data_IF_198521724993
#
_entry.id   IF_198521724993
#
_cell.length_a   1.000
_cell.length_b   1.000
_cell.length_c   1.000
_cell.angle_alpha   90.00
_cell.angle_beta   90.00
_cell.angle_gamma   90.00
#
_symmetry.space_group_name_H-M   'P 1'
#
loop_
_entity.id
_entity.type
_entity.pdbx_description
1 polymer ?
#
# COMPACT_ATOMS: atom_id res chain seq x y z
N UNK A 1 44.33 16.20 55.36
CA UNK A 1 44.89 17.23 54.63
C UNK A 1 45.58 16.85 53.44
N UNK A 2 44.52 17.72 52.21
CA UNK A 2 44.82 17.67 50.66
C UNK A 2 44.25 16.21 50.24
N UNK A 3 43.75 16.25 49.00
CA UNK A 3 43.96 16.39 47.66
C UNK A 3 42.56 16.78 46.86
N UNK A 4 42.02 17.87 46.43
CA UNK A 4 40.70 18.08 45.03
C UNK A 4 41.91 17.18 44.06
N UNK A 5 40.88 17.02 43.22
CA UNK A 5 41.03 15.94 41.86
C UNK A 5 39.54 16.24 40.78
N UNK A 6 39.61 17.15 39.88
CA UNK A 6 38.45 17.38 39.20
C UNK A 6 39.28 17.14 38.07
N UNK A 7 38.39 16.01 37.13
CA UNK A 7 38.20 16.48 35.62
C UNK A 7 37.22 15.64 35.04
N UNK A 8 36.85 16.72 34.63
CA UNK A 8 34.85 17.09 33.13
C UNK A 8 35.56 16.69 32.27
N UNK A 9 35.64 16.07 31.39
CA UNK A 9 36.09 15.49 30.10
C UNK A 9 34.94 16.24 29.18
N UNK A 10 35.59 17.16 28.30
CA UNK A 10 34.72 17.43 27.12
C UNK A 10 34.86 17.04 25.75
N UNK A 11 34.11 15.93 25.55
CA UNK A 11 34.22 15.56 24.37
C UNK A 11 33.62 16.35 23.06
N UNK A 12 34.67 17.71 22.75
CA UNK A 12 34.27 17.50 21.12
C UNK A 12 33.97 16.61 19.88
N UNK A 13 32.90 16.70 19.95
CA UNK A 13 32.36 15.85 18.66
C UNK A 13 32.06 16.70 17.51
N UNK A 14 33.30 17.14 16.64
CA UNK A 14 33.32 17.37 15.44
C UNK A 14 32.33 16.11 14.19
N UNK A 15 31.37 17.07 14.20
CA UNK A 15 29.92 16.75 13.17
C UNK A 15 30.55 17.06 11.65
N UNK A 16 31.50 16.30 10.95
CA UNK A 16 31.84 16.38 9.65
C UNK A 16 30.74 15.47 9.18
N UNK A 17 29.29 16.52 8.75
CA UNK A 17 28.22 15.99 7.49
C UNK A 17 29.08 14.95 6.50
N UNK A 18 28.82 14.01 6.10
CA UNK A 18 29.40 12.95 4.88
C UNK A 18 28.15 13.61 3.78
N UNK A 19 28.70 14.03 3.13
CA UNK A 19 28.17 14.45 1.95
C UNK A 19 28.24 13.46 0.77
N UNK A 20 27.32 12.43 0.97
CA UNK A 20 27.04 11.18 0.10
C UNK A 20 27.24 12.22 -1.33
N UNK A 21 27.98 12.03 -2.19
CA UNK A 21 27.77 12.23 -4.20
C UNK A 21 26.89 11.28 -4.20
N UNK A 22 26.18 10.66 -4.96
CA UNK A 22 25.36 10.11 -5.45
C UNK A 22 25.45 10.24 -7.37
N UNK A 23 26.89 9.50 -7.66
CA UNK A 23 26.71 9.35 -9.23
C UNK A 23 25.79 8.27 -9.80
N UNK A 24 24.80 9.28 -10.29
CA UNK A 24 24.38 8.34 -11.60
C UNK A 24 24.69 8.20 -12.74
N UNK A 25 25.32 7.30 -13.07
CA UNK A 25 26.08 7.03 -14.37
C UNK A 25 24.82 6.51 -15.20
N UNK A 26 24.75 7.84 -16.27
CA UNK A 26 23.89 7.55 -17.66
C UNK A 26 24.64 7.12 -18.51
N UNK A 27 24.15 5.67 -18.68
CA UNK A 27 24.07 4.89 -20.36
C UNK A 27 24.29 3.42 -20.11
N UNK A 28 22.57 2.63 -19.98
CA UNK A 28 23.23 1.62 -21.12
C UNK A 28 21.77 0.88 -21.03
N UNK A 29 20.87 0.89 -22.09
CA UNK A 29 19.36 -0.04 -21.90
C UNK A 29 18.56 -0.31 -21.10
N UNK A 30 18.30 1.08 -20.45
CA UNK A 30 17.66 1.42 -19.82
C UNK A 30 17.13 0.17 -18.48
N UNK A 31 17.44 -0.08 -17.53
CA UNK A 31 16.93 -0.88 -16.16
C UNK A 31 16.27 -0.03 -15.08
N UNK A 32 15.10 0.46 -15.14
CA UNK A 32 14.56 0.96 -13.66
C UNK A 32 15.01 0.56 -12.46
N UNK A 33 15.53 1.82 -11.96
CA UNK A 33 15.89 1.69 -10.62
C UNK A 33 15.01 1.08 -9.03
N UNK A 34 15.40 -0.19 -8.54
CA UNK A 34 14.79 0.12 -7.45
C UNK A 34 13.82 1.11 -6.60
N UNK A 35 14.38 2.20 -6.58
CA UNK A 35 13.41 3.20 -5.91
C UNK A 35 12.98 3.75 -7.12
N UNK A 36 12.94 3.69 -8.29
CA UNK A 36 11.85 4.57 -9.23
C UNK A 36 10.74 3.06 -8.86
N UNK A 37 10.78 2.05 -9.14
CA UNK A 37 9.99 0.95 -8.98
C UNK A 37 8.56 1.04 -8.12
N UNK A 38 9.89 1.51 -6.67
CA UNK A 38 9.00 1.21 -5.36
C UNK A 38 8.06 2.75 -5.41
N UNK A 39 8.43 3.67 -5.92
CA UNK A 39 7.98 5.28 -6.03
C UNK A 39 6.39 4.85 -7.03
N UNK A 40 6.91 4.50 -8.18
CA UNK A 40 5.57 3.47 -9.13
C UNK A 40 4.36 2.72 -8.53
N UNK A 41 4.92 1.64 -7.92
CA UNK A 41 4.20 0.88 -6.97
C UNK A 41 3.03 1.27 -6.26
N UNK A 42 3.91 2.32 -5.28
CA UNK A 42 3.50 3.29 -4.48
C UNK A 42 2.14 4.33 -5.16
N UNK A 43 2.51 5.00 -6.73
CA UNK A 43 1.93 5.74 -7.21
C UNK A 43 0.89 4.94 -7.74
N UNK A 44 0.76 3.99 -8.16
CA UNK A 44 -0.15 2.74 -9.15
C UNK A 44 -1.24 2.75 -7.56
N UNK A 45 -0.95 2.16 -6.31
CA UNK A 45 -1.83 2.36 -5.61
C UNK A 45 -2.45 3.38 -5.41
N UNK A 46 -1.96 4.50 -5.37
CA UNK A 46 -2.80 5.82 -5.15
C UNK A 46 -3.97 6.18 -5.91
N UNK A 47 -3.62 5.66 -7.54
CA UNK A 47 -4.14 6.04 -8.11
C UNK A 47 -5.57 5.36 -8.19
N UNK A 48 -5.42 4.20 -7.47
CA UNK A 48 -6.60 2.98 -7.66
C UNK A 48 -7.05 2.92 -6.43
N UNK A 49 -6.59 3.37 -5.26
CA UNK A 49 -7.61 4.07 -3.94
C UNK A 49 -8.38 5.37 -4.48
N UNK A 50 -7.73 6.07 -5.04
CA UNK A 50 -8.42 7.69 -5.46
C UNK A 50 -9.34 7.37 -6.54
N UNK A 51 -9.30 6.24 -7.05
CA UNK A 51 -10.41 6.18 -8.61
C UNK A 51 -11.36 5.42 -7.75
N UNK A 52 -10.82 4.43 -6.60
CA UNK A 52 -12.53 3.77 -6.07
C UNK A 52 -13.35 4.49 -5.53
N UNK A 53 -12.75 5.76 -4.51
CA UNK A 53 -13.52 7.33 -3.97
C UNK A 53 -14.42 7.81 -4.84
N UNK A 54 -13.38 8.01 -5.89
CA UNK A 54 -14.47 9.23 -7.12
C UNK A 54 -15.32 8.00 -7.71
N UNK A 55 -15.18 7.08 -8.23
CA UNK A 55 -16.09 6.05 -8.57
C UNK A 55 -16.96 5.40 -7.28
N UNK A 56 -16.87 5.49 -6.47
CA UNK A 56 -17.71 5.11 -5.26
C UNK A 56 -18.77 6.69 -5.05
N UNK A 57 -18.26 7.58 -5.10
CA UNK A 57 -18.83 8.61 -4.70
C UNK A 57 -19.79 9.30 -6.25
N UNK A 58 -19.48 8.89 -7.21
CA UNK A 58 -20.29 8.65 -8.55
C UNK A 58 -21.66 7.38 -8.47
N UNK A 59 -20.81 6.40 -8.56
CA UNK A 59 -22.37 5.00 -8.20
C UNK A 59 -22.70 6.34 -6.94
N UNK A 60 -22.59 6.22 -5.79
CA UNK A 60 -23.76 6.74 -5.29
C UNK A 60 -24.54 7.53 -5.54
N UNK A 61 -24.17 8.70 -6.10
CA UNK A 61 -24.69 9.72 -6.94
C UNK A 61 -26.01 9.70 -8.01
N UNK A 62 -24.92 8.67 -8.91
CA UNK A 62 -25.64 8.15 -10.03
C UNK A 62 -27.03 7.18 -9.27
N UNK A 63 -27.02 6.45 -8.12
CA UNK A 63 -28.25 5.40 -7.83
C UNK A 63 -28.69 6.75 -6.95
N UNK A 64 -28.81 7.74 -6.21
CA UNK A 64 -29.21 8.90 -5.85
C UNK A 64 -29.94 9.26 -6.59
N UNK A 65 -29.63 9.93 -7.83
CA UNK A 65 -30.59 10.10 -9.16
C UNK A 65 -31.41 9.23 -9.65
N UNK A 66 -31.23 7.67 -9.89
CA UNK A 66 -31.77 7.14 -10.17
C UNK A 66 -32.98 6.71 -8.76
N UNK A 67 -32.73 6.74 -8.07
CA UNK A 67 -33.60 6.59 -6.97
C UNK A 67 -34.53 8.27 -6.92
N UNK A 68 -34.04 8.78 -6.67
CA UNK A 68 -35.09 10.47 -6.86
C UNK A 68 -36.17 10.45 -7.56
N UNK A 69 -36.19 9.51 -9.09
CA UNK A 69 -37.14 9.46 -10.08
C UNK A 69 -38.05 8.61 -10.12
N UNK A 70 -37.96 7.61 -8.84
CA UNK A 70 -38.97 6.95 -8.41
C UNK A 70 -39.91 7.55 -7.61
N UNK A 71 -41.17 7.29 -7.78
CA UNK A 71 -42.36 7.81 -6.90
C UNK A 71 -42.50 6.83 -5.97
N UNK A 72 -42.27 7.01 -4.57
CA UNK A 72 -42.38 5.77 -3.55
C UNK A 72 -43.78 7.05 -2.84
N UNK A 73 -44.19 5.63 -1.84
CA UNK A 73 -45.48 6.17 -1.06
C UNK A 73 -44.77 5.58 0.29
N UNK A 74 -44.76 6.96 0.96
CA UNK A 74 -43.65 6.97 2.07
C UNK A 74 -44.76 6.46 3.25
N UNK A 75 -45.95 5.71 3.12
CA UNK A 75 -46.43 5.67 4.20
C UNK A 75 -46.36 4.05 4.06
N UNK A 76 -45.96 3.57 3.28
CA UNK A 76 -46.00 1.75 3.10
C UNK A 76 -44.98 1.16 3.13
N UNK A 77 -44.41 0.81 4.21
CA UNK A 77 -43.39 -0.54 4.52
C UNK A 77 -42.26 -0.84 2.67
N UNK A 78 -41.36 -0.98 2.40
CA UNK A 78 -40.67 -1.53 1.67
C UNK A 78 -40.46 -3.15 2.26
N UNK A 79 -40.87 -3.93 1.66
CA UNK A 79 -39.99 -5.51 2.55
C UNK A 79 -40.44 -5.10 3.89
N UNK A 80 -41.02 -4.79 4.39
CA UNK A 80 -41.24 -4.56 5.92
C UNK A 80 -40.03 -3.25 6.56
N UNK A 81 -39.46 -2.84 5.62
CA UNK A 81 -38.61 -1.70 6.18
C UNK A 81 -39.31 -0.52 5.63
N UNK A 82 -38.78 0.81 6.44
CA UNK A 82 -39.01 2.59 6.19
C UNK A 82 -38.41 2.38 4.60
N UNK A 83 -39.10 3.10 3.93
CA UNK A 83 -38.71 4.09 2.23
C UNK A 83 -37.46 4.19 2.67
N UNK A 84 -37.18 5.33 3.10
CA UNK A 84 -36.01 5.74 4.07
C UNK A 84 -34.74 4.88 3.90
N UNK A 85 -35.24 4.13 4.77
CA UNK A 85 -33.93 3.19 5.24
C UNK A 85 -33.57 2.15 3.80
N UNK A 86 -34.43 1.61 3.20
CA UNK A 86 -34.26 0.72 1.89
C UNK A 86 -33.54 2.09 0.56
N UNK A 87 -34.08 3.14 0.28
CA UNK A 87 -33.55 4.42 -0.36
C UNK A 87 -32.08 4.68 -0.24
N UNK A 88 -31.33 4.65 1.29
CA UNK A 88 -30.34 5.25 2.11
C UNK A 88 -29.45 4.00 1.92
N UNK A 89 -30.19 3.15 1.87
CA UNK A 89 -29.35 1.51 1.74
C UNK A 89 -29.17 1.60 0.07
N UNK A 90 -30.03 1.56 -0.51
CA UNK A 90 -29.67 1.55 -1.98
C UNK A 90 -28.08 2.48 -2.60
N UNK A 91 -28.24 3.73 -1.65
CA UNK A 91 -27.45 4.89 -2.45
C UNK A 91 -26.37 3.93 -2.07
N UNK A 92 -26.19 3.99 -0.43
CA UNK A 92 -24.87 3.21 0.03
C UNK A 92 -24.31 2.22 -0.67
N UNK A 93 -25.28 0.95 -0.92
CA UNK A 93 -25.00 0.27 -1.78
C UNK A 93 -24.64 0.45 -3.15
N UNK A 94 -24.80 1.48 -4.01
CA UNK A 94 -24.36 2.18 -4.70
C UNK A 94 -23.25 2.54 -5.02
N UNK A 95 -22.91 3.34 -4.34
CA UNK A 95 -21.55 3.85 -3.38
C UNK A 95 -20.26 2.25 -3.39
N UNK A 96 -20.65 1.41 -2.86
CA UNK A 96 -20.04 0.50 -2.56
C UNK A 96 -19.72 -0.32 -3.89
N UNK A 97 -20.66 -0.82 -4.53
CA UNK A 97 -20.91 -1.02 -5.82
C UNK A 97 -19.36 -0.29 -7.21
N UNK A 98 -19.73 1.02 -6.70
CA UNK A 98 -18.91 2.16 -7.64
C UNK A 98 -17.59 2.13 -7.10
N UNK A 99 -17.15 2.07 -5.81
CA UNK A 99 -16.00 1.78 -5.41
C UNK A 99 -15.08 0.94 -6.24
N UNK A 100 -15.85 -0.46 -5.93
CA UNK A 100 -15.12 -1.93 -6.26
C UNK A 100 -14.97 -1.18 -8.01
N UNK A 101 -14.94 -0.81 -8.44
CA UNK A 101 -15.19 -0.48 -10.08
C UNK A 101 -14.05 0.22 -10.34
N UNK A 102 -13.52 1.28 -9.40
CA UNK A 102 -12.54 2.19 -9.05
C UNK A 102 -11.22 1.90 -9.74
N UNK A 103 -10.71 0.45 -9.22
CA UNK A 103 -9.16 0.10 -9.65
C UNK A 103 -9.05 -0.10 -10.79
N UNK A 104 -10.19 -0.30 -11.70
CA UNK A 104 -10.22 -0.69 -12.85
C UNK A 104 -9.74 0.07 -13.63
N UNK A 105 -10.35 1.75 -13.43
CA UNK A 105 -10.46 2.61 -14.32
C UNK A 105 -8.84 3.43 -13.56
N UNK A 106 -8.61 3.19 -12.32
CA UNK A 106 -7.41 3.60 -11.90
C UNK A 106 -6.11 3.16 -12.55
N UNK A 107 -6.24 1.64 -13.03
CA UNK A 107 -5.17 0.87 -13.52
C UNK A 107 -5.00 1.75 -14.67
N UNK A 108 -6.68 1.96 -15.70
CA UNK A 108 -6.06 2.38 -16.86
C UNK A 108 -5.78 3.65 -17.08
N UNK A 109 -5.54 4.83 -15.68
CA UNK A 109 -5.36 6.07 -16.23
C UNK A 109 -3.63 5.91 -15.74
N UNK A 110 -3.34 5.02 -14.92
CA UNK A 110 -1.67 5.29 -14.15
C UNK A 110 -1.26 4.24 -15.46
N UNK A 111 -1.54 3.32 -16.53
CA UNK A 111 -0.76 3.02 -17.45
C UNK A 111 -0.21 4.21 -18.51
N UNK A 112 -1.72 4.64 -18.82
CA UNK A 112 -1.77 6.05 -19.82
C UNK A 112 -0.27 7.04 -19.83
N UNK A 113 -0.91 7.47 -18.19
CA UNK A 113 0.51 8.75 -17.52
C UNK A 113 1.76 7.76 -17.53
N UNK A 114 1.59 7.04 -16.90
CA UNK A 114 3.45 6.31 -17.74
C UNK A 114 3.67 5.63 -18.58
N UNK A 115 3.35 5.98 -19.93
CA UNK A 115 3.15 4.99 -20.42
C UNK A 115 4.93 4.80 -21.14
N UNK A 116 5.46 5.48 -21.20
CA UNK A 116 7.08 5.54 -21.51
C UNK A 116 7.73 4.32 -20.41
N UNK A 117 7.29 4.25 -18.82
CA UNK A 117 7.99 3.71 -18.01
C UNK A 117 7.32 2.26 -17.80
N UNK A 118 6.47 1.49 -18.25
CA UNK A 118 5.32 0.69 -17.71
C UNK A 118 6.02 -0.29 -18.61
N UNK A 119 6.76 -0.88 -19.28
CA UNK A 119 7.58 -1.54 -19.96
C UNK A 119 8.59 -2.41 -18.82
N UNK A 120 9.44 -1.51 -18.39
CA UNK A 120 10.23 -1.56 -17.62
C UNK A 120 9.89 -1.33 -16.05
N UNK A 121 8.34 -1.01 -15.71
CA UNK A 121 8.01 -1.19 -14.30
C UNK A 121 7.35 -2.26 -14.60
N UNK A 122 6.80 -3.22 -15.19
CA UNK A 122 6.40 -4.57 -15.40
C UNK A 122 7.43 -5.40 -15.21
N UNK A 123 8.64 -5.29 -15.93
CA UNK A 123 9.95 -6.46 -16.00
C UNK A 123 10.23 -6.36 -14.41
N UNK A 124 10.62 -4.91 -13.62
CA UNK A 124 10.98 -4.90 -12.11
C UNK A 124 10.40 -5.51 -11.43
N UNK A 125 8.70 -5.25 -11.74
CA UNK A 125 7.43 -5.84 -10.92
C UNK A 125 7.50 -7.39 -10.75
N UNK A 126 7.76 -7.96 -11.76
CA UNK A 126 8.16 -9.39 -11.63
C UNK A 126 9.54 -10.09 -11.28
N UNK A 127 10.44 -9.81 -11.33
CA UNK A 127 11.45 -9.46 -10.31
C UNK A 127 11.43 -9.44 -8.86
N UNK A 128 10.56 -8.35 -8.62
CA UNK A 128 9.92 -8.53 -7.38
C UNK A 128 9.38 -9.73 -6.79
N UNK A 129 8.14 -9.76 -7.74
CA UNK A 129 7.04 -10.73 -7.00
C UNK A 129 8.32 -12.17 -7.10
N UNK A 130 8.97 -12.29 -8.14
CA UNK A 130 10.42 -13.77 -7.95
C UNK A 130 11.02 -13.51 -6.66
N UNK A 131 11.48 -12.58 -5.93
CA UNK A 131 12.35 -12.08 -4.72
C UNK A 131 11.40 -12.50 -3.65
N UNK A 132 10.09 -12.01 -3.49
CA UNK A 132 9.26 -12.16 -2.49
C UNK A 132 8.81 -13.62 -2.68
N UNK A 133 8.36 -14.32 -3.50
CA UNK A 133 8.36 -15.60 -3.68
C UNK A 133 9.36 -16.38 -2.34
N UNK A 134 10.63 -16.06 -3.10
CA UNK A 134 11.70 -16.89 -2.47
C UNK A 134 11.91 -16.66 -0.76
N UNK A 135 11.72 -15.76 -0.54
CA UNK A 135 11.83 -14.94 0.55
C UNK A 135 10.84 -14.87 1.92
N UNK A 136 9.46 -15.28 0.76
CA UNK A 136 8.18 -15.80 2.33
C UNK A 136 8.64 -16.78 2.96
N UNK A 137 7.94 -16.74 4.44
CA UNK A 137 7.72 -17.78 4.91
C UNK A 137 6.84 -18.87 4.43
N UNK A 138 6.99 -19.85 5.17
CA UNK A 138 5.68 -20.69 4.95
C UNK A 138 4.49 -20.75 5.66
N UNK A 139 3.12 -19.85 5.33
CA UNK A 139 2.32 -19.80 6.12
C UNK A 139 1.70 -21.41 6.91
N UNK A 140 2.32 -22.27 6.51
CA UNK A 140 1.61 -23.68 7.42
C UNK A 140 1.88 -23.14 9.15
N UNK A 141 3.53 -22.73 9.21
CA UNK A 141 3.77 -22.70 10.64
C UNK A 141 3.45 -21.34 11.16
N UNK A 142 1.97 -20.71 10.69
CA UNK A 142 1.71 -19.70 11.68
C UNK A 142 0.73 -19.98 12.74
N UNK A 143 0.87 -19.18 13.94
CA UNK A 143 0.16 -18.91 15.12
C UNK A 143 -0.17 -17.91 15.29
N UNK A 144 -1.22 -17.98 16.78
CA UNK A 144 -2.01 -16.40 17.02
C UNK A 144 -0.99 -15.76 17.73
N UNK A 145 0.41 -16.62 18.54
CA UNK A 145 1.64 -15.73 18.86
C UNK A 145 2.42 -15.35 17.93
N UNK A 146 2.67 -16.01 17.00
CA UNK A 146 3.49 -15.44 15.59
C UNK A 146 2.66 -15.50 14.42
N UNK A 147 2.18 -14.18 14.19
CA UNK A 147 1.19 -14.27 12.66
C UNK A 147 2.40 -13.72 11.59
N UNK A 148 1.62 -14.45 10.30
CA UNK A 148 2.94 -14.39 9.66
C UNK A 148 3.14 -12.78 8.78
N UNK A 149 4.26 -12.48 8.40
CA UNK A 149 4.28 -11.40 7.76
C UNK A 149 3.30 -11.08 6.43
N UNK A 150 3.50 -9.37 6.30
CA UNK A 150 2.52 -9.35 4.68
C UNK A 150 3.39 -10.12 3.93
N UNK A 151 2.64 -11.17 3.40
CA UNK A 151 2.44 -12.35 2.52
C UNK A 151 2.31 -12.09 1.05
N UNK A 152 2.11 -11.03 0.79
CA UNK A 152 1.97 -10.58 -1.02
C UNK A 152 2.78 -9.32 -0.78
N UNK A 153 3.13 -9.03 0.22
CA UNK A 153 4.48 -7.70 -0.42
C UNK A 153 3.07 -6.20 -0.38
N UNK A 154 2.15 -6.30 -0.24
CA UNK A 154 1.07 -5.09 -0.72
C UNK A 154 1.90 -3.79 0.13
N UNK A 155 2.37 -3.99 1.55
CA UNK A 155 2.57 -2.79 2.02
C UNK A 155 4.38 -2.37 1.71
N UNK A 156 5.16 -3.18 1.19
CA UNK A 156 6.43 -2.58 0.53
C UNK A 156 6.56 -1.53 -0.33
N UNK A 157 6.62 -0.29 -0.56
CA UNK A 157 7.15 0.81 -0.75
C UNK A 157 8.14 1.36 -1.19
N UNK A 158 9.21 0.75 -0.68
CA UNK A 158 10.59 1.25 -0.18
C UNK A 158 11.54 0.54 0.15
N UNK A 159 12.58 0.47 -0.39
CA UNK A 159 14.26 -0.26 0.07
C UNK A 159 13.96 -0.54 1.86
N UNK A 160 13.66 0.41 2.71
CA UNK A 160 13.55 0.54 3.93
C UNK A 160 12.69 -0.50 3.98
N UNK A 161 11.41 -0.87 3.56
CA UNK A 161 10.05 -1.23 4.34
C UNK A 161 10.77 -2.85 3.86
N UNK A 162 11.16 -3.03 2.27
CA UNK A 162 11.62 -4.54 2.21
C UNK A 162 12.68 -4.85 3.31
N UNK A 163 13.50 -4.09 3.56
CA UNK A 163 14.96 -4.76 4.21
C UNK A 163 13.79 -4.98 5.88
N UNK A 164 12.82 -4.33 6.02
CA UNK A 164 11.91 -4.17 7.66
C UNK A 164 10.99 -5.80 7.39
N UNK A 165 10.43 -6.01 6.00
CA UNK A 165 9.85 -7.13 5.74
C UNK A 165 10.71 -8.37 6.01
N UNK A 166 11.89 -8.20 5.26
CA UNK A 166 12.69 -9.42 5.46
C UNK A 166 13.18 -9.72 6.84
N UNK A 167 13.77 -8.88 7.62
CA UNK A 167 13.46 -8.88 9.36
C UNK A 167 12.52 -9.47 9.51
N UNK A 168 11.53 -8.92 9.19
CA UNK A 168 10.33 -9.85 10.20
C UNK A 168 9.64 -10.95 9.83
N UNK A 169 10.42 -11.67 8.21
CA UNK A 169 10.02 -12.88 7.91
C UNK A 169 11.13 -13.69 8.76
N UNK A 170 12.39 -12.94 9.03
CA UNK A 170 13.76 -14.38 9.82
C UNK A 170 13.07 -14.14 11.36
N UNK A 171 12.44 -13.28 11.68
CA UNK A 171 11.95 -13.20 13.39
C UNK A 171 10.56 -14.65 13.19
N UNK A 172 9.87 -14.39 11.86
CA UNK A 172 9.04 -15.64 12.24
C UNK A 172 9.43 -16.73 12.10
N UNK A 173 10.56 -17.06 11.51
CA UNK A 173 11.07 -18.11 10.93
C UNK A 173 11.48 -18.47 12.21
N UNK A 174 12.36 -18.05 13.16
CA UNK A 174 13.13 -18.12 14.24
C UNK A 174 11.36 -18.94 15.25
N UNK A 175 10.78 -17.64 15.24
CA UNK A 175 9.72 -18.15 16.27
C UNK A 175 9.38 -19.52 15.89
N UNK A 176 8.74 -19.62 14.98
CA UNK A 176 8.67 -21.18 13.95
C UNK A 176 9.62 -22.18 14.41
N UNK A 177 10.44 -21.73 14.72
CA UNK A 177 11.44 -23.07 15.21
C UNK A 177 11.47 -22.99 16.32
N UNK A 178 10.91 -22.56 17.55
CA UNK A 178 11.11 -22.61 18.72
C UNK A 178 9.66 -22.91 19.30
N UNK A 179 8.65 -22.66 18.70
CA UNK A 179 7.28 -23.35 19.14
C UNK A 179 6.59 -24.32 18.27
N UNK A 180 7.52 -25.12 17.19
CA UNK A 180 6.67 -26.56 17.01
C UNK A 180 7.70 -27.60 17.20
#
# INVERSE_FOLDING_TARGET
MFTIGVYNRTILRRAMGSVRFNSTSKNSSSYMSWVDYFTLKKSNNRFNTIAGIITGFGGSALTLTYLGNIEIDVEKPIMGFDPLMVMGGGVILGGLVGYLIGPFMGTSVFKVLHKSKIAQYEIRNKEFLKRLREKRPDPSSQSFSNPIPDYYGEKIYSLKDYKQWLRDCNAFRRKAREFV
#
